data_IF_897538358886
#
_entry.id   IF_897538358886
#
_cell.length_a   1.000
_cell.length_b   1.000
_cell.length_c   1.000
_cell.angle_alpha   90.00
_cell.angle_beta   90.00
_cell.angle_gamma   90.00
#
_symmetry.space_group_name_H-M   'P 1'
#
loop_
_entity.id
_entity.type
_entity.pdbx_description
1 polymer ?
#
# COMPACT_ATOMS: atom_id res chain seq x y z
N UNK A 1 14.86 3.32 6.94
CA UNK A 1 13.49 4.33 6.17
C UNK A 1 12.50 3.30 6.33
N UNK A 2 11.36 2.93 6.38
CA UNK A 2 10.11 2.34 6.25
C UNK A 2 9.13 3.02 5.45
N UNK A 3 9.02 2.10 4.64
CA UNK A 3 7.98 2.17 3.34
C UNK A 3 6.65 1.59 3.39
N UNK A 4 5.39 2.43 3.67
CA UNK A 4 4.30 1.39 3.41
C UNK A 4 3.45 1.52 1.94
N UNK A 5 3.28 0.25 1.20
CA UNK A 5 2.42 0.63 0.52
C UNK A 5 0.42 0.74 0.59
N UNK A 6 0.37 1.68 0.15
CA UNK A 6 -1.53 1.90 -0.02
C UNK A 6 -1.80 1.53 -1.53
N UNK A 7 -2.53 0.43 -2.11
CA UNK A 7 -3.57 -0.28 -2.82
C UNK A 7 -4.74 0.13 -2.67
N UNK A 8 -5.21 1.12 -3.80
CA UNK A 8 -6.88 1.74 -3.68
C UNK A 8 -7.63 1.23 -5.11
N UNK A 9 -8.56 0.23 -4.62
CA UNK A 9 -9.15 -0.62 -5.58
C UNK A 9 -10.42 -1.58 -4.69
N UNK A 10 -11.73 -1.46 -5.17
CA UNK A 10 -12.67 -2.43 -4.48
C UNK A 10 -12.13 -3.70 -5.46
N UNK A 11 -11.74 -4.12 -6.86
CA UNK A 11 -11.57 -4.74 -7.10
C UNK A 11 -10.42 -5.77 -6.70
N UNK A 12 -9.01 -4.92 -5.97
CA UNK A 12 -8.42 -5.71 -5.32
C UNK A 12 -8.94 -6.39 -3.85
N UNK A 13 -9.69 -5.66 -3.37
CA UNK A 13 -10.21 -6.38 -2.25
C UNK A 13 -11.15 -7.59 -2.71
N UNK A 14 -11.87 -7.41 -3.54
CA UNK A 14 -12.65 -8.77 -4.05
C UNK A 14 -11.91 -9.93 -4.84
N UNK A 15 -10.51 -9.49 -4.71
CA UNK A 15 -9.91 -10.59 -5.77
C UNK A 15 -9.84 -10.50 -7.51
N UNK A 16 -10.69 -9.89 -7.96
CA UNK A 16 -11.12 -9.47 -9.30
C UNK A 16 -9.85 -9.62 -10.49
N UNK A 17 -9.02 -8.90 -9.73
CA UNK A 17 -7.19 -8.48 -10.28
C UNK A 17 -6.12 -8.72 -9.31
N UNK A 18 -5.06 -8.78 -10.06
CA UNK A 18 -4.18 -9.37 -8.62
C UNK A 18 -3.20 -7.93 -9.15
N UNK A 19 -2.85 -7.51 -7.69
CA UNK A 19 -2.04 -6.33 -7.42
C UNK A 19 -0.75 -6.26 -7.62
N UNK A 20 -0.49 -5.91 -9.18
CA UNK A 20 0.94 -6.16 -10.30
C UNK A 20 1.41 -4.99 -9.64
N UNK A 21 0.89 -3.58 -9.07
CA UNK A 21 1.35 -2.42 -8.89
C UNK A 21 1.88 -2.47 -7.35
N UNK A 22 1.50 -3.10 -6.48
CA UNK A 22 1.92 -2.97 -5.23
C UNK A 22 3.35 -3.94 -5.76
N UNK A 23 3.38 -5.16 -6.34
CA UNK A 23 4.35 -6.03 -6.60
C UNK A 23 5.67 -5.48 -6.97
N UNK A 24 5.55 -4.64 -8.03
CA UNK A 24 6.18 -3.63 -8.97
C UNK A 24 7.10 -2.55 -7.67
N UNK A 25 6.05 -1.93 -7.00
CA UNK A 25 6.93 -0.76 -5.83
C UNK A 25 7.26 -1.74 -4.72
N UNK A 26 7.27 -2.34 -4.43
CA UNK A 26 7.99 -3.48 -3.32
C UNK A 26 9.21 -3.88 -4.34
N UNK A 27 9.25 -4.65 -5.60
CA UNK A 27 10.70 -4.95 -6.36
C UNK A 27 11.63 -3.56 -6.10
N UNK A 28 10.56 -2.45 -6.99
CA UNK A 28 11.53 -0.87 -6.60
C UNK A 28 12.10 -0.43 -5.69
N UNK A 29 11.73 -0.77 -4.81
CA UNK A 29 11.78 -0.18 -3.03
C UNK A 29 13.13 -1.10 -2.71
N UNK A 30 13.04 -2.59 -2.97
CA UNK A 30 14.12 -3.40 -2.56
C UNK A 30 15.15 -2.97 -3.23
N UNK A 31 15.00 -3.26 -4.33
CA UNK A 31 16.28 -3.25 -5.72
C UNK A 31 17.16 -1.65 -4.98
N UNK A 32 16.73 -0.57 -4.08
CA UNK A 32 17.10 0.38 -3.87
C UNK A 32 17.19 0.38 -2.48
N UNK A 33 17.22 -0.50 -1.70
CA UNK A 33 17.58 -0.97 -0.31
C UNK A 33 16.70 -0.23 0.88
N UNK A 34 15.67 -0.22 0.72
CA UNK A 34 14.25 0.37 1.17
C UNK A 34 13.39 -0.72 1.37
N UNK A 35 13.41 -0.42 3.10
CA UNK A 35 12.24 -1.87 3.19
C UNK A 35 10.63 -0.80 3.33
N UNK A 36 10.03 -2.29 2.99
CA UNK A 36 8.66 -2.31 2.81
C UNK A 36 8.26 -3.45 4.13
N UNK A 37 7.38 -2.53 5.00
CA UNK A 37 7.04 -3.53 6.44
C UNK A 37 5.63 -3.96 6.01
N UNK A 38 4.68 -3.04 5.24
CA UNK A 38 3.10 -3.03 5.26
C UNK A 38 3.35 -3.00 4.07
N UNK A 39 1.79 -3.91 3.40
CA UNK A 39 1.16 -3.64 2.08
C UNK A 39 -0.13 -3.33 2.78
N UNK A 40 -1.31 -2.50 2.32
CA UNK A 40 -2.20 -2.59 2.41
C UNK A 40 -3.77 -2.44 1.13
N UNK A 41 -4.55 -3.20 0.68
CA UNK A 41 -5.47 -2.98 0.25
C UNK A 41 -6.79 -2.12 0.41
N UNK A 42 -7.76 -1.46 0.37
CA UNK A 42 -8.41 -0.32 0.32
C UNK A 42 -9.39 -0.10 -0.38
N UNK A 43 -10.85 -0.22 -0.45
CA UNK A 43 -11.90 -0.29 -1.38
C UNK A 43 -12.13 1.66 -1.17
N UNK A 44 -12.64 1.70 -2.50
CA UNK A 44 -12.75 2.94 -3.23
C UNK A 44 -13.82 3.88 -2.17
N UNK A 45 -13.67 4.03 -0.96
CA UNK A 45 -14.51 4.60 -0.11
C UNK A 45 -13.42 6.04 0.36
N UNK A 46 -13.85 7.61 0.23
CA UNK A 46 -13.14 8.28 0.84
C UNK A 46 -13.13 7.73 2.00
N UNK A 47 -13.71 7.68 3.56
CA UNK A 47 -13.57 7.71 4.59
C UNK A 47 -12.50 6.25 5.11
N UNK A 48 -12.54 5.12 4.36
CA UNK A 48 -11.36 4.03 4.35
C UNK A 48 -10.17 4.65 4.19
N UNK A 49 -10.53 5.52 2.78
CA UNK A 49 -9.00 5.41 2.47
C UNK A 49 -8.33 6.77 3.48
N UNK A 50 -9.21 7.76 3.57
CA UNK A 50 -8.62 8.49 4.90
C UNK A 50 -7.66 7.60 6.09
N UNK A 51 -8.64 6.95 6.49
CA UNK A 51 -7.96 5.60 7.19
C UNK A 51 -6.84 4.98 7.07
N UNK A 52 -6.95 4.52 6.15
CA UNK A 52 -5.38 3.61 5.66
C UNK A 52 -4.72 4.61 5.68
N UNK A 53 -4.62 5.51 5.32
CA UNK A 53 -3.49 7.36 4.81
C UNK A 53 -2.62 7.21 6.56
N UNK A 54 -3.74 7.71 7.31
CA UNK A 54 -3.62 7.58 8.86
C UNK A 54 -2.99 6.62 9.49
N UNK A 55 -3.42 5.36 9.55
CA UNK A 55 -2.64 4.08 9.48
C UNK A 55 -1.19 3.78 9.20
N UNK A 56 -0.85 4.09 7.80
CA UNK A 56 0.00 3.92 7.35
C UNK A 56 1.29 5.54 7.62
N UNK A 57 0.89 6.02 7.76
CA UNK A 57 1.50 7.51 8.17
C UNK A 57 1.86 7.18 9.74
N UNK A 58 0.86 6.77 10.73
CA UNK A 58 1.63 6.49 12.08
C UNK A 58 2.57 5.75 12.07
N UNK A 59 2.99 4.84 11.01
CA UNK A 59 3.82 3.66 11.39
C UNK A 59 4.85 3.24 10.28
N UNK A 60 4.83 4.16 9.52
CA UNK A 60 5.63 4.41 8.26
C UNK A 60 6.67 5.64 7.71
N UNK A 61 7.77 6.06 7.36
CA UNK A 61 8.43 7.00 7.60
C UNK A 61 7.96 7.41 6.32
N UNK A 62 7.53 7.15 5.00
CA UNK A 62 6.78 7.15 4.10
C UNK A 62 6.07 6.41 3.32
N UNK A 63 5.36 6.88 2.49
CA UNK A 63 3.99 6.38 2.52
C UNK A 63 3.62 6.21 0.79
#
# INVERSE_FOLDING_TARGET
MRVEIVAVGTELLLGQIADTNSQWLGEQLAANGIACHFHQHVGDNHDRIVLAFRTALARSDAV
#
